data_IF_458391816018
#
_entry.id   IF_458391816018
#
_cell.length_a   1.000
_cell.length_b   1.000
_cell.length_c   1.000
_cell.angle_alpha   90.00
_cell.angle_beta   90.00
_cell.angle_gamma   90.00
#
_symmetry.space_group_name_H-M   'P 1'
#
loop_
_entity.id
_entity.type
_entity.pdbx_description
1 polymer ?
#
# COMPACT_ATOMS: atom_id res chain seq x y z
N UNK A 1 -35.87 -0.85 -20.54
CA UNK A 1 -36.07 0.02 -21.93
C UNK A 1 -35.42 1.66 -21.71
N UNK A 2 -35.06 1.88 -20.59
CA UNK A 2 -34.89 3.47 -20.41
C UNK A 2 -33.46 3.75 -20.40
N UNK A 3 -32.79 2.43 -20.19
CA UNK A 3 -31.15 2.81 -19.35
C UNK A 3 -30.35 2.92 -20.81
N UNK A 4 -30.83 2.87 -22.02
CA UNK A 4 -30.31 2.97 -23.20
C UNK A 4 -30.73 4.68 -24.14
N UNK A 5 -31.40 5.89 -22.98
CA UNK A 5 -31.73 6.88 -23.76
C UNK A 5 -30.58 7.82 -22.93
N UNK A 6 -30.82 7.65 -21.60
CA UNK A 6 -29.59 8.26 -20.88
C UNK A 6 -28.27 8.53 -21.57
N UNK A 7 -27.19 7.54 -21.77
CA UNK A 7 -26.39 7.14 -23.04
C UNK A 7 -26.06 8.06 -24.66
N UNK A 8 -27.24 7.96 -25.13
CA UNK A 8 -27.25 8.86 -26.48
C UNK A 8 -27.32 9.80 -25.95
N UNK A 9 -27.37 10.74 -24.95
CA UNK A 9 -27.59 12.01 -24.88
C UNK A 9 -26.35 13.02 -24.37
N UNK A 10 -25.04 12.27 -23.99
CA UNK A 10 -23.67 12.84 -23.81
C UNK A 10 -22.85 12.59 -25.01
N UNK A 11 -23.67 11.73 -26.14
CA UNK A 11 -23.05 11.42 -26.83
C UNK A 11 -23.26 12.93 -28.23
N UNK A 12 -24.44 13.94 -27.80
CA UNK A 12 -24.49 14.63 -28.63
C UNK A 12 -24.03 16.46 -28.73
N UNK A 13 -22.98 16.31 -27.49
CA UNK A 13 -22.58 17.63 -27.23
C UNK A 13 -21.21 17.90 -28.03
N UNK A 14 -20.72 16.68 -28.91
CA UNK A 14 -19.48 17.03 -29.61
C UNK A 14 -20.10 16.94 -31.24
N UNK A 15 -20.40 18.13 -31.90
CA UNK A 15 -20.27 18.34 -33.12
C UNK A 15 -20.38 20.36 -33.32
N UNK A 16 -19.92 20.94 -33.88
CA UNK A 16 -20.38 21.82 -34.84
C UNK A 16 -18.95 23.01 -34.67
N UNK A 17 -18.90 23.53 -35.90
CA UNK A 17 -17.40 24.04 -35.95
C UNK A 17 -16.75 25.37 -36.29
N UNK A 18 -15.77 25.86 -37.24
CA UNK A 18 -15.01 26.91 -37.70
C UNK A 18 -14.59 27.99 -36.76
N UNK A 19 -13.21 27.77 -36.51
CA UNK A 19 -12.22 28.76 -37.32
C UNK A 19 -12.11 30.35 -37.34
N UNK A 20 -11.27 31.27 -36.20
CA UNK A 20 -10.33 31.91 -36.18
C UNK A 20 -9.01 32.37 -36.17
N UNK A 21 -8.14 32.53 -36.94
CA UNK A 21 -6.92 33.10 -36.67
C UNK A 21 -6.91 33.84 -36.03
N UNK A 22 -5.75 33.46 -34.62
CA UNK A 22 -5.28 34.61 -33.91
C UNK A 22 -3.38 34.50 -33.79
N UNK A 23 -2.73 35.89 -33.82
CA UNK A 23 -1.48 35.68 -34.19
C UNK A 23 -1.19 35.38 -32.64
N UNK A 24 0.88 34.93 -32.77
CA UNK A 24 1.18 34.05 -31.73
C UNK A 24 1.15 35.59 -30.76
N UNK A 25 1.82 34.84 -29.45
CA UNK A 25 2.29 35.28 -27.99
C UNK A 25 3.28 34.15 -27.33
N UNK A 26 4.62 34.78 -27.17
CA UNK A 26 5.41 33.63 -26.65
C UNK A 26 5.17 33.21 -25.36
N UNK A 27 5.72 32.27 -25.22
CA UNK A 27 5.58 31.43 -23.66
C UNK A 27 6.16 31.99 -22.46
N UNK A 28 5.41 31.57 -21.32
CA UNK A 28 5.43 32.37 -19.99
C UNK A 28 7.04 31.39 -19.15
N UNK A 29 7.31 32.17 -18.85
CA UNK A 29 8.76 31.66 -18.19
C UNK A 29 8.64 30.97 -16.92
N UNK A 30 9.03 29.81 -16.43
CA UNK A 30 9.10 28.86 -14.80
C UNK A 30 9.53 30.16 -14.53
N UNK A 31 8.97 30.16 -13.22
CA UNK A 31 8.99 30.23 -11.41
C UNK A 31 10.15 29.50 -10.92
N UNK A 32 11.22 29.91 -10.22
CA UNK A 32 12.41 29.23 -9.88
C UNK A 32 12.15 28.73 -8.82
N UNK A 33 12.49 27.74 -8.58
CA UNK A 33 12.59 26.70 -7.20
C UNK A 33 12.56 27.89 -5.66
N UNK A 34 11.51 27.21 -4.85
CA UNK A 34 11.18 28.47 -3.61
C UNK A 34 11.77 27.23 -2.78
N UNK A 35 13.12 27.67 -2.36
CA UNK A 35 13.25 26.57 -0.96
C UNK A 35 11.69 26.78 -0.09
N UNK A 36 11.72 25.98 0.59
CA UNK A 36 10.63 25.67 1.81
C UNK A 36 11.61 26.05 3.11
N UNK A 37 10.98 27.00 3.76
CA UNK A 37 11.83 27.61 5.14
C UNK A 37 10.93 26.67 6.07
N UNK A 38 11.26 25.63 6.62
CA UNK A 38 10.99 24.89 8.01
C UNK A 38 11.44 26.13 9.02
N UNK A 39 11.00 26.31 10.33
CA UNK A 39 11.00 27.32 11.00
C UNK A 39 12.08 26.38 12.29
N UNK A 40 13.39 26.78 12.47
CA UNK A 40 14.41 26.51 13.56
C UNK A 40 15.10 27.70 13.87
N UNK A 41 14.78 27.78 15.65
CA UNK A 41 15.32 28.30 16.86
C UNK A 41 16.62 27.96 16.94
N UNK A 42 18.20 28.64 16.92
CA UNK A 42 19.05 28.80 16.66
C UNK A 42 20.11 28.07 17.61
N UNK A 43 21.36 27.50 17.69
CA UNK A 43 22.35 27.72 18.70
C UNK A 43 24.00 26.55 17.91
N UNK A 44 24.99 27.70 17.57
CA UNK A 44 26.01 27.55 17.12
C UNK A 44 27.02 25.89 17.59
N UNK A 45 27.56 24.95 16.98
CA UNK A 45 29.20 24.95 17.37
C UNK A 45 29.70 23.61 16.58
N UNK A 46 30.77 23.66 16.53
CA UNK A 46 31.72 23.24 15.32
C UNK A 46 31.89 21.55 15.61
N UNK A 47 32.27 21.11 14.81
CA UNK A 47 32.91 19.35 15.30
C UNK A 47 32.40 18.36 14.00
N UNK A 48 32.85 18.36 12.92
CA UNK A 48 31.94 17.31 12.15
C UNK A 48 32.23 15.83 12.42
N UNK A 49 30.93 15.04 12.84
CA UNK A 49 31.44 14.02 13.30
C UNK A 49 31.39 12.91 11.81
N UNK A 50 32.41 12.05 11.60
CA UNK A 50 32.11 11.64 10.42
C UNK A 50 31.08 10.21 10.53
N UNK A 51 30.50 10.29 9.56
CA UNK A 51 28.63 10.01 8.93
C UNK A 51 29.00 8.37 9.62
N UNK A 52 28.43 8.24 10.64
CA UNK A 52 27.91 6.53 10.71
C UNK A 52 27.31 5.89 9.41
N UNK A 53 27.58 4.44 9.32
CA UNK A 53 26.84 4.05 8.10
C UNK A 53 25.22 4.13 7.83
N UNK A 54 24.70 4.94 6.87
CA UNK A 54 23.36 5.53 6.94
C UNK A 54 22.20 4.36 7.19
N UNK A 55 21.77 3.95 8.32
CA UNK A 55 20.92 2.80 8.75
C UNK A 55 19.91 2.87 7.24
N UNK A 56 19.91 1.36 6.68
CA UNK A 56 18.97 1.58 5.53
C UNK A 56 18.00 2.32 6.08
N UNK A 57 17.16 3.10 5.14
CA UNK A 57 16.16 3.80 5.03
C UNK A 57 14.60 2.87 5.36
N UNK A 58 14.19 2.99 6.88
CA UNK A 58 12.84 1.90 6.85
C UNK A 58 11.89 2.68 6.12
N UNK A 59 11.58 1.73 4.81
CA UNK A 59 10.67 1.74 4.21
C UNK A 59 8.81 1.26 4.57
N UNK A 60 7.90 1.81 4.25
CA UNK A 60 6.77 1.44 4.58
C UNK A 60 5.64 1.31 3.61
N UNK A 61 5.30 0.14 3.21
CA UNK A 61 3.91 -0.60 2.33
C UNK A 61 2.90 -0.02 2.40
N UNK A 62 2.53 0.75 1.27
CA UNK A 62 0.64 1.19 1.22
C UNK A 62 -0.06 0.17 1.14
N UNK A 63 -1.07 -0.10 2.27
CA UNK A 63 -2.05 -0.90 2.00
C UNK A 63 -3.01 -0.77 2.38
N UNK A 64 -4.35 -1.38 2.20
CA UNK A 64 -5.78 -0.85 3.00
C UNK A 64 -5.71 -1.38 4.41
N UNK A 65 -6.46 -0.14 5.06
CA UNK A 65 -6.30 -0.04 6.15
C UNK A 65 -6.71 -1.27 6.93
N UNK A 66 -7.59 -1.80 6.43
CA UNK A 66 -8.72 -3.15 6.85
C UNK A 66 -7.47 -4.30 6.49
N UNK A 67 -6.87 -4.30 5.57
CA UNK A 67 -6.18 -5.16 5.49
C UNK A 67 -4.73 -5.07 6.20
N UNK A 68 -3.99 -4.07 6.65
CA UNK A 68 -3.18 -4.02 7.59
C UNK A 68 -3.87 -4.29 8.86
N UNK A 69 -5.13 -4.19 9.92
CA UNK A 69 -5.48 -4.50 10.74
C UNK A 69 -5.49 -6.17 10.61
N UNK A 70 -6.26 -6.91 9.54
CA UNK A 70 -6.32 -8.32 9.70
C UNK A 70 -5.03 -8.82 8.99
N UNK A 71 -3.84 -8.29 8.87
CA UNK A 71 -2.60 -8.65 8.92
C UNK A 71 -2.13 -8.80 10.52
N UNK A 72 -2.16 -7.21 11.38
CA UNK A 72 -1.74 -7.33 12.06
C UNK A 72 -2.74 -8.43 13.38
N UNK A 73 -3.82 -8.97 13.19
CA UNK A 73 -4.30 -9.77 13.86
C UNK A 73 -4.40 -11.17 13.57
N UNK A 74 -3.45 -11.52 12.90
CA UNK A 74 -3.23 -13.04 12.01
C UNK A 74 -4.59 -13.82 11.29
N UNK A 75 -5.57 -13.04 10.75
CA UNK A 75 -6.58 -13.14 10.27
C UNK A 75 -5.97 -13.46 8.42
N UNK A 76 -5.02 -12.64 8.44
CA UNK A 76 -4.28 -12.59 6.87
C UNK A 76 -2.89 -12.81 7.03
N UNK A 77 -2.26 -13.22 6.38
CA UNK A 77 -0.67 -13.75 6.28
C UNK A 77 -0.59 -13.89 4.71
N UNK A 78 -1.51 -13.17 3.71
CA UNK A 78 -0.75 -12.68 2.85
C UNK A 78 -0.88 -11.56 1.63
N UNK A 79 -0.65 -10.88 0.97
CA UNK A 79 -0.65 -9.65 0.42
C UNK A 79 -0.79 -10.37 -1.37
N UNK A 80 -1.95 -9.66 -2.25
CA UNK A 80 -1.82 -9.89 -3.54
C UNK A 80 -1.81 -7.99 -3.90
N UNK A 81 -0.86 -8.14 -4.85
CA UNK A 81 -0.74 -7.26 -4.98
C UNK A 81 -0.17 -6.61 -6.83
N UNK A 82 -0.60 -5.63 -7.12
CA UNK A 82 -0.57 -5.32 -8.91
C UNK A 82 0.57 -4.11 -9.01
N UNK A 83 0.58 -3.65 -9.84
CA UNK A 83 1.43 -2.74 -10.41
C UNK A 83 0.13 -1.33 -10.33
N UNK A 84 0.92 -0.55 -10.26
CA UNK A 84 0.19 0.98 -9.99
C UNK A 84 0.25 1.45 -11.46
N UNK A 85 -0.44 3.39 -11.63
CA UNK A 85 -0.34 4.21 -12.88
C UNK A 85 0.59 4.45 -13.04
N UNK A 86 1.83 4.56 -12.44
CA UNK A 86 3.06 4.97 -12.28
C UNK A 86 4.00 3.51 -12.47
N UNK A 87 3.54 2.63 -11.37
CA UNK A 87 4.24 1.57 -11.20
C UNK A 87 4.07 0.09 -11.86
N UNK A 88 4.30 0.08 -13.53
CA UNK A 88 4.00 -0.95 -14.43
C UNK A 88 4.29 -2.54 -13.64
N UNK A 89 4.64 -2.77 -12.70
CA UNK A 89 4.84 -4.00 -12.17
C UNK A 89 4.70 -3.46 -10.39
N UNK A 90 4.23 -4.18 -10.05
CA UNK A 90 4.60 -4.21 -8.20
C UNK A 90 5.89 -5.01 -8.06
N UNK A 91 6.83 -4.32 -7.64
CA UNK A 91 8.31 -4.91 -7.21
C UNK A 91 8.41 -5.15 -5.74
N UNK A 92 8.58 -5.68 -4.86
CA UNK A 92 8.75 -5.65 -3.29
C UNK A 92 10.45 -4.67 -3.55
N UNK A 93 10.52 -3.67 -2.44
CA UNK A 93 11.47 -2.95 -2.62
C UNK A 93 12.22 -3.98 -1.36
N UNK A 94 11.75 -4.16 -0.59
CA UNK A 94 12.13 -4.60 0.74
C UNK A 94 11.92 -6.02 1.45
N UNK A 95 12.75 -7.04 2.01
CA UNK A 95 12.19 -8.33 2.62
C UNK A 95 11.61 -7.97 3.97
N UNK A 96 11.71 -7.06 4.84
CA UNK A 96 10.76 -6.10 5.92
C UNK A 96 10.86 -4.88 5.74
N UNK A 97 9.69 -4.57 6.40
CA UNK A 97 8.84 -3.30 5.86
C UNK A 97 7.40 -2.85 6.88
N UNK A 98 7.16 -1.75 7.49
CA UNK A 98 6.30 -1.43 7.60
C UNK A 98 5.10 -1.32 7.16
N UNK A 99 3.99 -1.33 7.72
CA UNK A 99 2.58 -1.44 6.58
C UNK A 99 1.86 0.50 6.97
N UNK A 100 2.01 1.05 6.03
CA UNK A 100 1.54 2.13 5.83
C UNK A 100 -0.04 1.94 5.45
N UNK A 101 -1.34 2.34 6.62
CA UNK A 101 -2.35 2.09 6.34
C UNK A 101 -3.00 3.50 5.59
N UNK A 102 -3.86 3.09 4.48
CA UNK A 102 -4.02 4.03 3.12
C UNK A 102 -5.88 3.65 3.23
N UNK A 103 -6.60 5.06 3.21
CA UNK A 103 -8.09 4.94 2.59
C UNK A 103 -8.22 4.52 1.24
N UNK A 104 -8.92 3.30 1.03
CA UNK A 104 -9.30 3.33 -0.38
C UNK A 104 -10.75 2.49 -0.58
N UNK A 105 -11.39 3.34 -1.56
CA UNK A 105 -12.79 2.95 -1.68
C UNK A 105 -13.51 2.18 -0.24
N UNK A 106 -14.19 3.12 0.44
CA UNK A 106 -14.70 2.58 2.16
C UNK A 106 -16.02 1.66 1.61
N UNK A 107 -15.70 0.87 1.07
CA UNK A 107 -16.89 -0.22 0.36
C UNK A 107 -16.47 -1.43 1.46
N UNK A 108 -17.31 -1.48 2.08
CA UNK A 108 -17.33 -2.71 2.97
C UNK A 108 -17.48 -3.98 2.54
N UNK A 109 -18.15 -3.75 1.27
CA UNK A 109 -18.33 -4.96 0.48
C UNK A 109 -17.15 -6.09 -0.10
N UNK A 110 -15.78 -5.26 0.01
CA UNK A 110 -14.55 -5.79 -0.64
C UNK A 110 -14.06 -6.21 0.26
N UNK A 111 -14.68 -6.73 1.80
CA UNK A 111 -14.38 -7.52 2.56
C UNK A 111 -15.65 -8.63 3.21
N UNK A 112 -14.68 -9.90 3.33
CA UNK A 112 -15.97 -11.30 3.47
C UNK A 112 -16.66 -10.28 5.52
N UNK A 113 -18.05 -10.40 4.79
CA UNK A 113 -19.05 -9.73 5.98
C UNK A 113 -18.15 -9.83 7.44
N UNK A 114 -18.24 -11.31 7.94
CA UNK A 114 -17.47 -11.06 9.38
C UNK A 114 -16.37 -10.18 9.62
N UNK A 115 -15.35 -10.43 8.18
CA UNK A 115 -13.91 -8.88 8.73
C UNK A 115 -14.53 -7.82 8.33
N UNK A 116 -15.98 -7.29 7.73
CA UNK A 116 -16.52 -6.11 7.58
C UNK A 116 -16.67 -5.23 8.74
N UNK A 117 -17.34 -6.39 9.71
CA UNK A 117 -17.74 -5.96 10.76
C UNK A 117 -16.57 -5.29 12.03
N UNK A 118 -15.44 -6.22 11.72
CA UNK A 118 -14.79 -6.53 12.71
C UNK A 118 -13.16 -5.37 12.27
N UNK A 119 -13.06 -5.14 11.62
CA UNK A 119 -12.30 -3.85 10.56
C UNK A 119 -12.81 -2.67 10.27
N UNK A 120 -14.23 -2.34 10.83
CA UNK A 120 -14.77 -1.11 10.75
C UNK A 120 -14.26 -0.08 10.99
N UNK A 121 -13.59 0.04 12.19
CA UNK A 121 -12.47 1.91 12.67
C UNK A 121 -11.71 1.62 11.92
N UNK A 122 -11.01 0.58 11.04
CA UNK A 122 -10.00 0.62 10.07
C UNK A 122 -10.34 0.78 8.61
N UNK A 123 -11.81 0.64 8.28
CA UNK A 123 -12.32 0.98 7.03
C UNK A 123 -12.73 2.62 7.54
N UNK A 124 -12.90 2.97 8.22
CA UNK A 124 -13.56 4.75 8.52
C UNK A 124 -12.24 5.54 8.78
N UNK A 125 -11.13 5.08 8.90
CA UNK A 125 -10.10 5.47 9.14
C UNK A 125 -9.65 6.39 7.34
N UNK A 126 -9.26 7.87 7.60
CA UNK A 126 -8.25 8.73 6.85
C UNK A 126 -7.11 9.22 6.92
N UNK A 127 -6.34 8.52 6.26
CA UNK A 127 -5.01 9.10 6.92
C UNK A 127 -4.43 10.18 6.87
N UNK A 128 -5.02 10.80 6.14
CA UNK A 128 -4.91 12.18 5.46
C UNK A 128 -5.80 13.14 6.34
N UNK A 129 -6.07 13.15 7.32
CA UNK A 129 -6.84 13.95 7.91
C UNK A 129 -6.08 13.58 9.12
N UNK A 130 -4.98 13.18 9.34
CA UNK A 130 -4.13 12.78 11.11
C UNK A 130 -3.07 13.79 11.23
N UNK A 131 -2.90 13.91 11.95
CA UNK A 131 -1.49 15.10 12.31
C UNK A 131 0.00 14.17 12.04
N UNK A 132 -0.53 12.54 12.11
CA UNK A 132 0.40 11.38 12.37
C UNK A 132 -0.35 10.31 11.93
N UNK A 133 0.16 9.12 11.15
CA UNK A 133 -0.41 8.42 10.34
C UNK A 133 0.38 7.01 11.61
N UNK A 134 -0.56 6.22 12.27
CA UNK A 134 -0.19 5.19 13.32
C UNK A 134 0.27 3.98 11.83
N UNK A 135 1.70 3.75 12.32
CA UNK A 135 2.08 2.85 11.93
C UNK A 135 2.15 1.40 12.69
N UNK A 136 1.13 0.40 13.25
CA UNK A 136 1.18 -0.18 14.25
C UNK A 136 1.25 -1.98 13.80
N UNK A 137 2.07 -1.89 12.45
CA UNK A 137 2.40 -3.45 11.91
C UNK A 137 3.71 -3.32 11.02
N UNK A 138 4.02 -4.33 11.15
CA UNK A 138 5.49 -4.75 10.80
C UNK A 138 5.51 -6.03 10.19
N UNK A 139 6.21 -6.11 8.98
CA UNK A 139 5.72 -7.74 8.11
C UNK A 139 7.30 -7.84 7.47
N UNK A 140 7.23 -9.57 7.90
CA UNK A 140 8.55 -9.50 6.72
C UNK A 140 8.10 -10.65 6.24
N UNK A 141 8.51 -10.16 4.75
CA UNK A 141 8.39 -11.21 3.21
C UNK A 141 9.02 -12.85 3.48
N UNK A 142 8.27 -13.57 3.97
CA UNK A 142 8.76 -15.05 4.12
C UNK A 142 8.77 -15.82 2.61
N UNK A 143 7.99 -15.60 1.53
CA UNK A 143 8.44 -16.23 0.16
C UNK A 143 6.94 -14.94 -0.34
N UNK A 144 7.76 -15.08 -2.32
CA UNK A 144 6.93 -14.05 -2.69
C UNK A 144 7.25 -15.17 -4.52
N UNK A 145 6.08 -14.66 -5.17
CA UNK A 145 5.48 -15.46 -6.18
C UNK A 145 4.80 -14.25 -6.99
N UNK A 146 5.03 -14.62 -8.60
CA UNK A 146 4.16 -13.73 -9.91
C UNK A 146 3.52 -14.94 -10.28
N UNK A 147 1.99 -14.42 -10.13
CA UNK A 147 0.57 -15.84 -11.02
C UNK A 147 0.12 -14.80 -12.30
N UNK A 148 -0.38 -15.48 -13.03
CA UNK A 148 -1.73 -14.55 -13.86
C UNK A 148 -2.89 -15.27 -13.92
N UNK A 149 -2.88 -16.61 -12.53
CA UNK A 149 -3.78 -17.21 -12.47
C UNK A 149 -4.82 -16.49 -11.68
N UNK A 150 -6.31 -16.14 -12.01
CA UNK A 150 -7.38 -15.65 -11.89
C UNK A 150 -7.85 -15.81 -10.98
N UNK A 151 -7.78 -17.20 -10.38
CA UNK A 151 -8.38 -18.31 -9.53
C UNK A 151 -7.36 -17.76 -7.87
N UNK A 152 -6.20 -17.71 -8.00
CA UNK A 152 -5.95 -16.87 -6.84
C UNK A 152 -6.67 -16.48 -5.75
N UNK A 153 -7.13 -15.24 -6.20
CA UNK A 153 -7.90 -14.79 -5.00
C UNK A 153 -9.46 -16.21 -4.19
N UNK A 154 -9.51 -16.66 -5.02
CA UNK A 154 -10.68 -18.02 -4.77
C UNK A 154 -9.96 -19.10 -4.01
N UNK A 155 -8.47 -19.42 -4.52
CA UNK A 155 -7.89 -20.69 -3.94
C UNK A 155 -7.29 -20.40 -2.34
N UNK A 156 -6.38 -19.18 -2.76
CA UNK A 156 -6.30 -18.06 -1.28
C UNK A 156 -7.40 -17.82 -0.30
N UNK A 157 -8.25 -17.99 -0.52
CA UNK A 157 -9.21 -17.04 0.45
C UNK A 157 -9.28 -17.77 1.86
N UNK A 158 -8.53 -19.08 2.47
CA UNK A 158 -8.35 -19.05 3.89
C UNK A 158 -6.87 -18.68 4.69
N UNK A 159 -6.54 -17.31 3.77
CA UNK A 159 -5.78 -16.84 4.17
C UNK A 159 -5.77 -14.90 4.00
N UNK A 160 -7.12 -14.80 3.82
CA UNK A 160 -7.14 -13.23 3.28
C UNK A 160 -8.57 -12.96 3.72
N UNK A 161 -8.92 -11.64 3.92
CA UNK A 161 -9.92 -11.31 4.71
C UNK A 161 -11.10 -10.52 3.13
N UNK A 162 -10.60 -10.75 2.54
CA UNK A 162 -10.84 -10.07 1.07
C UNK A 162 -12.35 -10.93 0.13
N UNK A 163 -13.11 -10.20 -0.07
CA UNK A 163 -14.79 -11.12 -0.40
C UNK A 163 -14.26 -10.80 -2.51
N UNK A 164 -15.08 -11.74 -2.63
CA UNK A 164 -14.92 -11.45 -4.53
C UNK A 164 -14.76 -10.49 -5.45
N UNK A 165 -15.65 -9.63 -4.73
CA UNK A 165 -15.60 -8.00 -5.05
C UNK A 165 -14.61 -7.49 -5.40
N UNK A 166 -13.52 -8.10 -4.57
CA UNK A 166 -12.30 -7.61 -4.54
C UNK A 166 -11.23 -7.55 -5.42
N UNK A 167 -11.95 -8.38 -6.28
CA UNK A 167 -11.34 -8.88 -7.24
C UNK A 167 -11.42 -8.09 -8.76
N UNK A 168 -12.87 -7.83 -8.32
CA UNK A 168 -12.84 -6.57 -9.98
C UNK A 168 -12.93 -5.61 -9.51
N UNK A 169 -12.48 -4.78 -8.46
CA UNK A 169 -12.03 -3.56 -8.12
C UNK A 169 -10.92 -3.03 -8.25
N UNK A 170 -10.29 -4.00 -7.23
CA UNK A 170 -8.97 -3.88 -7.26
C UNK A 170 -7.86 -4.59 -7.86
N UNK A 171 -8.25 -6.11 -8.26
CA UNK A 171 -6.96 -7.15 -9.31
C UNK A 171 -7.17 -6.93 -10.78
N UNK A 172 -8.85 -6.52 -11.42
CA UNK A 172 -8.89 -6.76 -12.48
C UNK A 172 -8.42 -5.69 -13.84
N UNK A 173 -7.94 -4.31 -12.63
CA UNK A 173 -6.96 -3.48 -14.01
C UNK A 173 -5.95 -3.87 -14.29
N UNK A 174 -5.75 -4.15 -15.76
CA UNK A 174 -4.44 -4.72 -16.38
C UNK A 174 -4.51 -5.97 -16.38
N UNK A 175 -5.65 -6.70 -16.96
CA UNK A 175 -5.65 -8.63 -16.70
C UNK A 175 -4.01 -8.65 -17.43
N UNK A 176 -3.56 -8.21 -18.25
CA UNK A 176 -2.16 -8.62 -19.04
C UNK A 176 -1.46 -8.47 -17.90
N UNK A 177 -0.69 -8.18 -16.75
CA UNK A 177 0.54 -7.93 -16.04
C UNK A 177 -0.23 -9.18 -14.58
N UNK A 178 0.67 -9.54 -14.77
CA UNK A 178 0.66 -10.80 -13.23
C UNK A 178 1.09 -9.91 -11.79
N UNK A 179 -0.20 -10.39 -11.28
CA UNK A 179 -0.11 -10.55 -9.81
C UNK A 179 1.05 -10.99 -8.79
N UNK A 180 1.53 -9.85 -7.80
CA UNK A 180 2.92 -10.37 -6.86
C UNK A 180 1.98 -10.65 -5.94
N UNK A 181 2.77 -12.12 -5.24
CA UNK A 181 1.87 -12.70 -4.25
C UNK A 181 3.07 -12.52 -3.09
N UNK A 182 2.63 -12.05 -2.37
CA UNK A 182 3.86 -12.31 -0.74
C UNK A 182 3.23 -12.97 0.57
N UNK A 183 3.94 -14.02 0.67
CA UNK A 183 3.48 -14.85 1.89
C UNK A 183 4.34 -14.06 2.95
N UNK A 184 3.63 -13.39 4.31
CA UNK A 184 4.03 -12.30 5.35
C UNK A 184 3.92 -13.02 6.56
N UNK A 185 4.88 -13.12 7.20
CA UNK A 185 4.74 -12.95 8.44
C UNK A 185 4.64 -11.42 9.48
N UNK A 186 3.49 -11.53 9.99
CA UNK A 186 3.21 -9.95 10.66
C UNK A 186 3.50 -9.83 11.47
N UNK A 187 3.83 -8.38 12.26
CA UNK A 187 3.78 -8.63 13.91
C UNK A 187 2.82 -6.78 14.23
N UNK A 188 2.46 -6.90 15.50
CA UNK A 188 2.25 -5.58 16.10
C UNK A 188 2.89 -4.93 16.04
N UNK A 189 3.18 -3.47 16.65
CA UNK A 189 4.25 -2.58 17.23
C UNK A 189 2.89 -2.31 18.21
N UNK A 190 3.55 -1.84 19.38
CA UNK A 190 2.71 -1.76 20.85
C UNK A 190 3.97 -0.82 21.39
N UNK A 191 3.69 0.36 21.64
CA UNK A 191 2.98 1.57 21.27
C UNK A 191 3.04 1.45 19.20
N UNK A 192 2.29 1.97 18.43
CA UNK A 192 2.40 1.98 17.17
C UNK A 192 3.36 3.44 16.97
N UNK A 193 3.99 3.48 16.36
CA UNK A 193 5.01 4.23 15.42
C UNK A 193 4.55 5.31 15.30
N UNK A 194 4.25 7.05 15.77
CA UNK A 194 3.94 7.69 14.91
C UNK A 194 4.68 8.30 13.72
N UNK A 195 3.89 8.12 12.44
CA UNK A 195 4.73 8.43 11.51
C UNK A 195 3.82 10.39 11.05
N UNK A 196 5.18 11.20 11.27
CA UNK A 196 4.29 12.39 11.15
C UNK A 196 3.72 13.10 9.49
N UNK A 197 3.04 13.29 9.66
CA UNK A 197 1.64 13.68 8.76
C UNK A 197 2.88 14.17 7.71
N UNK A 198 3.68 14.24 6.11
CA UNK A 198 3.80 14.93 5.08
C UNK A 198 3.57 14.68 3.93
N UNK A 199 3.19 16.06 2.61
CA UNK A 199 2.58 15.44 1.35
C UNK A 199 3.28 14.36 0.52
N UNK A 200 4.50 14.05 0.88
CA UNK A 200 5.40 13.17 0.48
C UNK A 200 4.70 11.72 0.39
N UNK A 201 3.94 11.56 1.33
CA UNK A 201 3.38 10.44 2.20
C UNK A 201 1.95 10.32 1.11
N UNK A 202 1.47 11.20 0.14
CA UNK A 202 0.22 10.38 -0.12
C UNK A 202 0.49 10.71 -1.54
N UNK A 203 0.01 9.74 -2.54
CA UNK A 203 0.22 9.97 -4.23
C UNK A 203 -0.05 8.51 -4.47
N UNK A 204 0.20 8.34 -5.91
CA UNK A 204 0.17 7.15 -6.52
C UNK A 204 1.64 5.77 -6.27
N UNK A 205 1.73 5.27 -5.40
CA UNK A 205 3.06 4.74 -5.23
C UNK A 205 2.79 3.90 -3.94
N UNK A 206 3.80 2.70 -4.27
CA UNK A 206 3.74 1.50 -3.08
C UNK A 206 4.00 2.01 -2.22
N UNK A 207 5.81 2.48 -2.42
CA UNK A 207 6.59 2.19 -0.95
C UNK A 207 6.98 3.52 -0.52
N UNK A 208 6.69 3.98 0.58
CA UNK A 208 6.99 5.32 1.26
C UNK A 208 8.30 5.15 2.24
N UNK A 209 9.29 6.06 2.61
CA UNK A 209 10.18 6.71 3.34
C UNK A 209 9.40 6.58 4.14
N UNK A 210 10.14 6.97 5.94
CA UNK A 210 9.28 6.99 6.55
C UNK A 210 10.21 8.32 7.44
N UNK A 211 9.85 9.74 6.62
CA UNK A 211 10.14 10.98 7.39
C UNK A 211 9.73 11.13 8.34
N UNK A 212 10.93 11.90 9.23
CA UNK A 212 10.20 11.88 10.67
C UNK A 212 10.26 11.10 12.06
N UNK A 213 10.33 9.55 11.31
CA UNK A 213 11.18 8.50 12.45
C UNK A 213 12.35 8.77 12.25
N UNK A 214 12.77 8.22 13.89
CA UNK A 214 14.39 8.24 13.76
C UNK A 214 14.57 6.57 13.72
N UNK A 215 15.76 6.48 13.00
CA UNK A 215 16.41 5.13 12.81
C UNK A 215 16.13 4.35 13.79
N UNK A 216 16.07 5.00 15.23
CA UNK A 216 16.97 4.10 16.24
C UNK A 216 15.62 3.50 16.63
N UNK A 217 14.55 4.94 17.19
CA UNK A 217 13.11 4.58 17.51
C UNK A 217 12.17 3.23 16.66
N UNK A 218 12.71 3.35 15.57
CA UNK A 218 12.18 2.21 14.34
C UNK A 218 12.41 1.02 14.81
N UNK A 219 13.97 0.69 14.94
CA UNK A 219 14.73 -0.28 15.61
C UNK A 219 14.33 -0.89 16.95
N UNK A 220 13.91 0.31 17.68
CA UNK A 220 13.39 -0.44 18.87
C UNK A 220 11.76 -0.65 19.20
N UNK A 221 11.24 -0.39 18.29
CA UNK A 221 9.78 -0.20 18.07
C UNK A 221 9.86 -2.12 17.58
N UNK A 222 10.67 -1.94 16.20
CA UNK A 222 10.62 -3.76 15.71
C UNK A 222 11.46 -4.76 16.88
N UNK A 223 12.29 -3.82 17.62
CA UNK A 223 12.93 -4.86 18.64
C UNK A 223 11.81 -5.96 19.56
N UNK A 224 11.04 -5.09 19.86
CA UNK A 224 9.69 -5.25 20.95
C UNK A 224 8.17 -5.78 19.78
N UNK A 225 8.53 -6.21 18.65
CA UNK A 225 7.29 -6.29 17.66
C UNK A 225 6.71 -8.14 18.29
N UNK A 226 5.39 -7.85 18.36
CA UNK A 226 4.59 -9.17 18.82
C UNK A 226 4.15 -10.11 17.62
N UNK A 227 4.31 -11.03 17.85
CA UNK A 227 3.97 -11.62 16.37
C UNK A 227 2.09 -11.92 16.33
N UNK A 228 1.76 -11.43 15.17
CA UNK A 228 0.29 -11.62 14.56
C UNK A 228 -0.37 -13.35 15.21
N UNK A 229 0.91 -14.31 14.65
CA UNK A 229 0.43 -15.14 14.84
C UNK A 229 1.58 -16.11 15.77
N UNK A 230 1.03 -17.06 16.38
CA UNK A 230 2.37 -17.78 17.43
C UNK A 230 2.82 -18.41 15.87
N UNK A 231 4.32 -19.14 16.63
CA UNK A 231 5.21 -19.14 15.59
C UNK A 231 4.78 -20.75 14.89
N UNK A 232 4.21 -22.05 15.80
CA UNK A 232 3.24 -23.15 14.71
C UNK A 232 1.82 -22.55 14.27
N UNK A 233 0.83 -21.62 14.66
CA UNK A 233 -0.08 -20.89 13.91
C UNK A 233 0.26 -20.97 12.59
N UNK A 234 1.53 -20.15 12.25
CA UNK A 234 1.94 -19.35 11.67
C UNK A 234 2.75 -20.53 10.45
N UNK A 235 3.72 -21.81 10.81
CA UNK A 235 3.64 -22.73 9.91
C UNK A 235 2.50 -23.36 9.29
N UNK A 236 1.31 -23.23 9.94
CA UNK A 236 0.48 -24.35 9.50
C UNK A 236 -0.26 -23.38 8.20
N UNK A 237 -0.34 -22.41 8.53
CA UNK A 237 -0.42 -21.21 7.71
C UNK A 237 0.33 -20.81 6.46
N UNK A 238 1.68 -20.88 6.47
CA UNK A 238 2.17 -21.15 5.55
C UNK A 238 2.06 -22.65 4.66
N UNK A 239 2.17 -23.49 5.07
CA UNK A 239 2.15 -24.92 4.72
C UNK A 239 0.45 -25.01 3.78
N UNK A 240 -0.52 -24.55 4.17
CA UNK A 240 -1.64 -23.90 3.98
C UNK A 240 -1.58 -23.17 1.94
N UNK A 241 -0.67 -22.52 2.52
CA UNK A 241 -0.09 -21.48 1.16
C UNK A 241 0.47 -22.04 0.34
N UNK A 242 1.57 -23.13 0.75
CA UNK A 242 2.54 -23.51 -0.09
C UNK A 242 1.60 -24.59 -0.96
N UNK A 243 0.59 -25.61 -0.18
CA UNK A 243 -0.24 -26.72 -1.05
C UNK A 243 -0.94 -25.96 -1.39
N UNK A 244 -1.64 -25.18 -1.34
CA UNK A 244 -2.78 -24.05 -2.69
C UNK A 244 -2.13 -23.74 -3.36
N UNK A 245 -1.07 -22.96 -3.54
CA UNK A 245 0.12 -22.90 -4.39
C UNK A 245 0.27 -23.34 -5.22
N UNK A 246 0.55 -24.84 -5.09
CA UNK A 246 0.88 -25.81 -6.11
C UNK A 246 -0.27 -26.13 -7.13
N UNK A 247 -1.44 -25.59 -6.94
CA UNK A 247 -2.49 -25.62 -7.96
C UNK A 247 -2.93 -24.78 -8.67
N UNK A 248 -1.81 -23.80 -8.68
CA UNK A 248 -2.07 -22.13 -9.61
C UNK A 248 -0.31 -22.11 -10.45
N UNK A 249 -0.98 -21.48 -11.21
CA UNK A 249 0.10 -21.44 -12.62
C UNK A 249 0.88 -19.81 -11.75
N UNK A 250 2.25 -19.81 -10.30
CA UNK A 250 2.84 -19.52 -9.32
C UNK A 250 4.20 -19.37 -9.39
N UNK A 251 4.80 -18.69 -10.20
CA UNK A 251 6.64 -18.66 -10.39
C UNK A 251 7.47 -17.84 -9.57
N UNK A 252 8.12 -18.72 -8.51
CA UNK A 252 8.92 -18.21 -7.09
C UNK A 252 9.14 -16.75 -7.90
N UNK A 253 9.51 -15.78 -7.09
CA UNK A 253 9.94 -13.90 -7.28
C UNK A 253 10.97 -14.12 -6.04
N UNK A 254 12.90 -13.83 -6.75
CA UNK A 254 13.68 -13.74 -5.92
C UNK A 254 13.34 -12.04 -5.00
N UNK A 255 13.72 -11.87 -4.18
CA UNK A 255 13.33 -10.73 -2.91
C UNK A 255 15.23 -10.16 -3.03
#
# INVERSE_FOLDING_TARGET
MEVAAAQRQLQRQASAPHGLRARGAAPPRLPHRRRCRCAAAGAAAEGAPQAAPAAAAVVALKEWAPTCAALGAGEQTILIRKGGIKEPKFVPEAAAFLLFPTSFHTDQQLLKPGAASKYREALDLDPKQLPAVPLAQYAEVTGAWTTRDERVLQVLSPLHVWADAFRDTRLKWRRAQPLTLLELRAYRLEPPLQLPRCEELFGCFSWVGTPGLAPEAVAAAVARRVPALGDAAFAERQALLRERLASLEAEPLAL
#
